data_IF_527688990753
#
_entry.id   IF_527688990753
#
_cell.length_a   1.000
_cell.length_b   1.000
_cell.length_c   1.000
_cell.angle_alpha   90.00
_cell.angle_beta   90.00
_cell.angle_gamma   90.00
#
_symmetry.space_group_name_H-M   'P 1'
#
loop_
_entity.id
_entity.type
_entity.pdbx_description
1 polymer ?
#
# COMPACT_ATOMS: atom_id res chain seq x y z
N UNK A 1 13.67 15.90 -3.29
CA UNK A 1 12.79 14.38 -3.77
C UNK A 1 12.94 14.70 -2.34
N UNK A 2 11.67 15.01 -1.44
CA UNK A 2 11.74 14.07 -0.20
C UNK A 2 11.12 12.75 -0.54
N UNK A 3 11.49 11.29 -0.41
CA UNK A 3 10.53 10.45 -0.71
C UNK A 3 9.81 10.64 0.37
N UNK A 4 8.74 10.34 -0.52
CA UNK A 4 6.73 9.99 -0.14
C UNK A 4 6.97 8.84 1.15
N UNK A 5 7.28 9.34 1.82
CA UNK A 5 7.55 8.64 3.16
C UNK A 5 6.51 7.76 3.67
N UNK A 6 5.20 8.21 3.45
CA UNK A 6 3.92 7.40 3.01
C UNK A 6 3.78 6.73 2.52
N UNK A 7 3.80 6.78 0.80
CA UNK A 7 4.06 5.57 0.16
C UNK A 7 4.73 4.85 0.24
N UNK A 8 5.70 5.07 0.22
CA UNK A 8 6.96 4.12 1.04
C UNK A 8 6.54 2.68 2.16
N UNK A 9 6.18 3.38 3.23
CA UNK A 9 5.13 2.86 4.39
C UNK A 9 3.86 1.67 3.98
N UNK A 10 3.25 2.25 2.46
CA UNK A 10 1.68 1.12 2.14
C UNK A 10 2.83 0.29 1.33
N UNK A 11 3.56 0.59 0.68
CA UNK A 11 3.93 0.03 -1.01
C UNK A 11 5.70 -0.96 -0.37
N UNK A 12 5.97 -0.72 0.90
CA UNK A 12 6.86 -1.54 1.48
C UNK A 12 6.37 -2.90 2.67
N UNK A 13 5.62 -3.85 1.43
CA UNK A 13 5.02 -5.06 2.04
C UNK A 13 5.39 -6.15 1.04
N UNK A 14 5.63 -7.57 1.99
CA UNK A 14 6.12 -8.51 1.45
C UNK A 14 5.08 -9.13 0.82
N UNK A 15 3.50 -9.21 1.19
CA UNK A 15 2.39 -9.64 0.19
C UNK A 15 2.39 -8.71 -0.92
N UNK A 16 2.40 -7.77 -1.02
CA UNK A 16 2.45 -6.46 -2.28
C UNK A 16 3.42 -7.50 -3.10
N UNK A 17 4.57 -7.67 -2.93
CA UNK A 17 5.81 -7.68 -3.81
C UNK A 17 5.22 -9.51 -4.33
N UNK A 18 5.22 -10.26 -3.36
CA UNK A 18 4.86 -11.28 -3.54
C UNK A 18 3.13 -11.41 -4.69
N UNK A 19 2.86 -10.82 -4.63
CA UNK A 19 1.38 -10.55 -5.26
C UNK A 19 1.73 -9.86 -6.94
N UNK A 20 2.94 -8.83 -7.08
CA UNK A 20 3.19 -8.45 -7.76
C UNK A 20 3.96 -9.47 -8.99
N UNK A 21 4.59 -10.23 -8.02
CA UNK A 21 6.12 -10.80 -8.30
C UNK A 21 6.67 -10.28 -8.60
N UNK A 22 7.19 -9.13 -8.10
CA UNK A 22 8.41 -7.93 -8.40
C UNK A 22 9.16 -7.98 -6.73
N UNK A 23 10.44 -7.72 -6.51
CA UNK A 23 11.05 -7.03 -5.54
C UNK A 23 10.88 -5.87 -5.45
N UNK A 24 11.18 -5.35 -4.19
CA UNK A 24 10.93 -3.75 -3.37
C UNK A 24 11.44 -3.07 -4.57
N UNK A 25 12.93 -3.15 -4.68
CA UNK A 25 13.70 -2.41 -5.40
C UNK A 25 13.08 -2.19 -7.09
N UNK A 26 12.73 -3.49 -7.66
CA UNK A 26 11.84 -3.22 -8.76
C UNK A 26 10.61 -2.31 -8.59
N UNK A 27 9.91 -2.55 -7.83
CA UNK A 27 8.26 -1.12 -7.26
C UNK A 27 9.37 0.03 -7.62
N UNK A 28 10.00 0.28 -6.33
CA UNK A 28 10.72 1.68 -6.38
C UNK A 28 11.52 1.94 -7.80
N UNK A 29 11.79 1.17 -8.37
CA UNK A 29 11.90 1.59 -9.90
C UNK A 29 11.07 2.19 -11.03
N UNK A 30 10.21 1.33 -10.87
CA UNK A 30 8.96 1.19 -11.86
C UNK A 30 8.05 2.61 -11.26
N UNK A 31 8.02 3.16 -10.36
CA UNK A 31 7.60 4.15 -9.88
C UNK A 31 8.23 5.35 -10.44
N UNK A 32 9.69 5.26 -10.07
CA UNK A 32 10.70 5.95 -10.08
C UNK A 32 10.66 6.51 -11.75
N UNK A 33 10.00 5.39 -12.79
CA UNK A 33 9.88 5.89 -14.09
C UNK A 33 8.15 6.43 -14.31
N UNK A 34 7.48 6.48 -13.59
CA UNK A 34 6.42 7.35 -13.16
C UNK A 34 5.09 6.16 -13.70
N UNK A 35 5.61 4.73 -13.58
CA UNK A 35 4.74 4.07 -13.69
C UNK A 35 4.00 3.77 -12.13
N UNK A 36 2.31 3.35 -12.03
CA UNK A 36 1.81 3.41 -10.92
C UNK A 36 1.73 1.80 -10.66
N UNK A 37 2.04 1.31 -9.06
CA UNK A 37 1.39 0.15 -8.28
C UNK A 37 0.74 -0.54 -9.58
N UNK A 38 0.06 -0.37 -9.97
CA UNK A 38 -1.11 -1.16 -10.79
C UNK A 38 -0.17 -1.35 -12.32
N UNK A 39 0.09 -0.35 -12.83
CA UNK A 39 1.41 -1.16 -13.52
C UNK A 39 2.48 -1.35 -13.83
N UNK A 40 3.01 -1.66 -12.62
CA UNK A 40 3.91 -2.46 -11.97
C UNK A 40 4.00 -3.66 -12.04
N UNK A 41 2.68 -4.28 -11.91
CA UNK A 41 2.18 -5.95 -12.10
C UNK A 41 0.72 -6.24 -13.05
N UNK A 42 1.42 -5.08 -14.03
CA UNK A 42 0.44 -5.64 -15.64
C UNK A 42 1.10 -6.87 -16.05
N UNK A 43 1.72 -7.11 -16.25
CA UNK A 43 2.75 -8.68 -16.56
C UNK A 43 1.61 -9.95 -16.21
N UNK A 44 0.96 -9.65 -14.84
CA UNK A 44 0.43 -10.66 -13.93
C UNK A 44 -0.82 -10.95 -13.80
N UNK A 45 -2.37 -10.08 -14.76
CA UNK A 45 -3.15 -10.31 -14.17
C UNK A 45 -3.76 -10.21 -13.13
N UNK A 46 -3.44 -9.50 -12.14
CA UNK A 46 -3.03 -8.62 -10.98
C UNK A 46 -4.34 -7.43 -10.70
N UNK A 47 -5.18 -8.10 -10.58
CA UNK A 47 -6.88 -6.56 -10.33
C UNK A 47 -6.15 -5.73 -9.38
N UNK A 48 -6.55 -4.49 -9.93
CA UNK A 48 -6.42 -3.38 -8.65
C UNK A 48 -6.86 -3.64 -7.22
N UNK A 49 -8.53 -4.20 -7.50
CA UNK A 49 -8.54 -4.83 -5.65
C UNK A 49 -7.93 -5.78 -4.98
N UNK A 50 -7.46 -6.52 -5.99
CA UNK A 50 -6.54 -7.62 -5.32
C UNK A 50 -5.04 -6.69 -4.65
N UNK A 51 -4.58 -5.54 -5.30
CA UNK A 51 -3.63 -5.02 -4.66
C UNK A 51 -4.30 -3.99 -3.43
N UNK A 52 -5.35 -3.62 -3.72
CA UNK A 52 -5.69 -2.67 -2.40
C UNK A 52 -6.05 -3.74 -1.40
N UNK A 53 -6.70 -4.61 -1.62
CA UNK A 53 -6.74 -5.34 -0.49
C UNK A 53 -5.98 -6.01 0.28
N UNK A 54 -4.55 -6.35 -0.80
CA UNK A 54 -3.14 -6.74 0.15
C UNK A 54 -2.67 -5.64 1.07
N UNK A 55 -2.77 -4.22 0.41
CA UNK A 55 -1.90 -3.26 1.30
C UNK A 55 -3.19 -2.91 2.45
N UNK A 56 -4.25 -2.50 1.84
CA UNK A 56 -5.52 -2.26 3.35
C UNK A 56 -5.28 -3.80 4.23
N UNK A 57 -5.21 -4.60 3.89
CA UNK A 57 -5.21 -5.79 4.86
C UNK A 57 -3.98 -5.80 5.60
N UNK A 58 -2.57 -5.83 5.23
CA UNK A 58 -1.63 -5.32 5.91
C UNK A 58 -1.51 -4.46 6.64
N UNK A 59 -1.80 -3.33 6.25
CA UNK A 59 -1.78 -1.98 7.19
C UNK A 59 -2.98 -2.13 8.33
N UNK A 60 -3.95 -2.62 8.23
CA UNK A 60 -4.78 -3.12 9.59
C UNK A 60 -4.22 -4.21 10.48
N UNK A 61 -3.70 -5.16 9.79
CA UNK A 61 -3.12 -6.35 10.50
C UNK A 61 -1.99 -5.91 11.76
N UNK A 62 -1.08 -4.83 10.83
CA UNK A 62 0.03 -4.29 11.58
C UNK A 62 -0.77 -2.82 12.80
N UNK A 63 -1.99 -2.75 12.26
CA UNK A 63 -2.68 -1.74 13.32
C UNK A 63 -2.96 -2.80 14.67
N UNK A 64 -3.56 -3.45 14.19
CA UNK A 64 -3.90 -4.48 15.25
C UNK A 64 -3.01 -5.21 16.15
N UNK A 65 -1.74 -5.40 15.74
CA UNK A 65 -0.75 -5.90 16.43
C UNK A 65 0.00 -5.20 17.06
N UNK A 66 0.11 -3.67 16.09
CA UNK A 66 0.51 -2.57 17.43
C UNK A 66 -0.06 -2.23 18.50
N UNK A 67 -1.56 -2.92 18.08
CA UNK A 67 -2.43 -2.36 19.69
C UNK A 67 -2.67 -3.32 20.68
N UNK A 68 -2.41 -4.97 20.29
CA UNK A 68 -2.23 -5.49 20.95
C UNK A 68 -0.74 -6.32 21.63
N UNK A 69 0.06 -5.20 20.67
CA UNK A 69 1.75 -5.39 21.53
C UNK A 69 1.94 -4.13 22.61
N UNK A 70 0.52 -3.30 22.81
CA UNK A 70 0.80 -2.16 23.65
C UNK A 70 1.94 -0.62 22.66
N UNK A 71 1.92 -1.20 21.57
CA UNK A 71 2.88 -0.19 20.95
C UNK A 71 1.91 1.22 20.15
N UNK A 72 0.51 1.09 20.11
CA UNK A 72 -0.31 2.01 19.58
C UNK A 72 -1.87 1.79 20.73
N UNK A 73 -2.42 3.36 20.62
CA UNK A 73 -3.88 2.83 21.39
C UNK A 73 -4.77 1.68 20.96
N UNK A 74 -5.33 0.90 21.61
CA UNK A 74 -6.17 0.19 21.52
C UNK A 74 -7.80 0.93 20.53
N UNK A 75 -7.66 0.35 19.68
CA UNK A 75 -8.73 1.14 18.90
C UNK A 75 -10.12 -0.37 18.75
N UNK A 76 -11.45 0.72 19.07
CA UNK A 76 -12.50 -0.45 19.41
C UNK A 76 -13.06 -0.46 18.22
N UNK A 77 -12.55 0.43 17.23
CA UNK A 77 -12.74 -0.11 16.03
C UNK A 77 -13.04 -1.59 14.99
N UNK A 78 -13.86 -1.97 14.47
CA UNK A 78 -13.84 -3.27 13.56
C UNK A 78 -12.78 -3.13 13.10
N UNK A 79 -12.71 -4.04 11.77
CA UNK A 79 -11.95 -4.59 10.44
C UNK A 79 -12.50 -3.84 9.42
N UNK A 80 -13.83 -3.56 9.58
CA UNK A 80 -14.62 -2.84 8.27
C UNK A 80 -14.70 -1.20 8.46
N UNK A 81 -14.67 -0.85 9.81
CA UNK A 81 -14.35 0.69 9.78
C UNK A 81 -13.05 1.34 9.84
N UNK A 82 -12.15 -0.02 9.78
CA UNK A 82 -10.69 0.58 9.61
C UNK A 82 -10.40 1.12 8.29
N UNK A 83 -10.95 -0.04 7.23
CA UNK A 83 -11.22 -0.58 6.09
C UNK A 83 -11.84 0.68 5.23
N UNK A 84 -12.94 1.21 5.57
CA UNK A 84 -13.71 2.53 5.17
C UNK A 84 -12.64 3.64 5.10
N UNK A 85 -11.42 3.79 6.20
CA UNK A 85 -11.04 4.63 6.39
C UNK A 85 -8.79 4.83 5.53
N UNK A 86 -8.66 3.67 4.97
CA UNK A 86 -7.82 3.31 4.85
C UNK A 86 -7.99 2.96 3.36
N UNK A 87 -8.77 2.24 2.57
CA UNK A 87 -9.13 2.32 1.37
C UNK A 87 -9.48 3.42 0.29
N UNK A 88 -9.68 4.63 0.80
CA UNK A 88 -9.44 6.01 -0.20
C UNK A 88 -7.82 6.01 0.10
N UNK A 89 -7.10 6.04 1.03
CA UNK A 89 -5.63 6.39 0.81
C UNK A 89 -4.99 5.19 -0.24
N UNK A 90 -5.00 4.57 -0.21
CA UNK A 90 -4.38 3.24 -0.71
C UNK A 90 -4.96 3.01 -2.45
N UNK A 91 -5.89 3.11 -2.44
CA UNK A 91 -6.39 3.57 -3.72
C UNK A 91 -6.00 4.63 -4.26
N UNK A 92 -5.65 6.30 -3.24
CA UNK A 92 -4.68 7.32 -4.15
C UNK A 92 -3.09 6.94 -4.46
N UNK A 93 -2.36 5.93 -3.79
CA UNK A 93 -1.24 5.82 -3.29
C UNK A 93 -0.80 4.55 -4.95
N UNK A 94 -1.95 3.65 -5.19
CA UNK A 94 -1.86 2.82 -6.09
C UNK A 94 -2.27 3.69 -7.63
N UNK A 95 -2.66 4.75 -7.50
CA UNK A 95 -2.90 5.33 -8.75
C UNK A 95 -1.80 6.27 -8.65
N UNK A 96 -1.31 6.93 -7.62
CA UNK A 96 -0.41 7.81 -7.72
C UNK A 96 0.99 8.01 -9.00
N UNK A 97 0.71 8.74 -9.56
CA UNK A 97 2.21 8.56 -10.10
C UNK A 97 3.19 9.63 -9.94
N UNK A 98 4.26 9.11 -9.73
CA UNK A 98 5.35 9.85 -9.17
C UNK A 98 5.59 11.44 -9.83
N UNK A 99 5.03 11.76 -11.20
CA UNK A 99 5.46 12.65 -12.16
C UNK A 99 4.26 13.97 -11.28
N UNK A 100 3.16 14.06 -10.77
CA UNK A 100 2.31 14.62 -9.83
C UNK A 100 2.67 14.87 -8.25
N UNK A 101 2.71 16.78 -8.05
CA UNK A 101 2.69 16.41 -6.55
C UNK A 101 1.08 15.75 -5.93
N UNK A 102 1.16 15.15 -4.83
CA UNK A 102 0.17 14.97 -3.70
C UNK A 102 -0.13 16.49 -3.33
N UNK A 103 -1.46 16.53 -3.96
CA UNK A 103 -2.50 17.89 -3.58
C UNK A 103 -2.94 17.37 -2.23
#
# INVERSE_FOLDING_TARGET
MNPDYTADFYLNDAKLFSLLKISATELKQELAKGNTVLESGADKNVSKQQVMNVISNTQIDLQIEGEQNGGTPKSNRSKEERLKDIVPLVLQIIKHKTETPWK
#
